data_IF_723500967058
#
_entry.id   IF_723500967058
#
_cell.length_a   1.000
_cell.length_b   1.000
_cell.length_c   1.000
_cell.angle_alpha   90.00
_cell.angle_beta   90.00
_cell.angle_gamma   90.00
#
_symmetry.space_group_name_H-M   'P 1'
#
loop_
_entity.id
_entity.type
_entity.pdbx_description
1 polymer ?
#
# COMPACT_ATOMS: atom_id res chain seq x y z
N UNK A 1 15.13 -0.48 -28.09
CA UNK A 1 16.81 -0.40 -26.90
C UNK A 1 16.52 -1.97 -25.81
N UNK A 2 17.06 -2.99 -26.41
CA UNK A 2 17.18 -4.18 -25.28
C UNK A 2 18.75 -3.80 -24.39
N UNK A 3 18.18 -4.06 -23.41
CA UNK A 3 19.34 -3.56 -22.60
C UNK A 3 20.27 -4.85 -22.20
N UNK A 4 21.34 -4.44 -22.93
CA UNK A 4 22.61 -5.29 -22.47
C UNK A 4 22.72 -5.65 -21.29
N UNK A 5 22.98 -6.83 -20.59
CA UNK A 5 23.15 -6.94 -19.11
C UNK A 5 24.36 -7.85 -19.77
N UNK A 6 25.88 -7.18 -18.73
CA UNK A 6 27.24 -7.77 -19.01
C UNK A 6 26.92 -9.52 -18.49
N UNK A 7 27.74 -10.24 -19.42
CA UNK A 7 27.42 -11.57 -18.65
C UNK A 7 28.70 -11.65 -18.05
N UNK A 8 28.39 -11.46 -16.13
CA UNK A 8 29.75 -12.29 -15.35
C UNK A 8 29.49 -13.47 -15.70
N UNK A 9 31.32 -14.21 -15.78
CA UNK A 9 30.95 -15.35 -15.52
C UNK A 9 31.04 -15.85 -14.27
N UNK A 10 29.79 -16.40 -14.02
CA UNK A 10 29.56 -17.17 -12.86
C UNK A 10 30.12 -18.93 -13.36
N UNK A 11 31.07 -19.21 -13.31
CA UNK A 11 31.66 -20.51 -12.78
C UNK A 11 31.75 -20.41 -11.58
N UNK A 12 31.12 -21.71 -11.18
CA UNK A 12 31.15 -22.20 -9.63
C UNK A 12 29.75 -21.79 -9.26
N UNK A 13 28.67 -23.45 -9.44
CA UNK A 13 28.06 -23.85 -8.16
C UNK A 13 27.41 -24.99 -9.00
N UNK A 14 28.05 -26.35 -8.14
CA UNK A 14 27.53 -27.63 -8.40
C UNK A 14 28.36 -28.29 -8.50
N UNK A 15 29.03 -29.21 -7.54
CA UNK A 15 30.39 -29.73 -6.96
C UNK A 15 29.67 -31.60 -7.09
N UNK A 16 29.43 -32.28 -8.20
CA UNK A 16 29.03 -33.70 -7.71
C UNK A 16 30.28 -34.35 -7.11
N UNK A 17 30.49 -34.57 -5.61
CA UNK A 17 30.73 -35.71 -4.84
C UNK A 17 30.98 -37.13 -5.22
N UNK A 18 32.09 -37.60 -5.17
CA UNK A 18 31.80 -38.81 -5.42
C UNK A 18 32.98 -39.67 -4.48
N UNK A 19 32.87 -40.36 -4.17
CA UNK A 19 33.27 -41.43 -2.67
C UNK A 19 34.23 -42.38 -3.48
N UNK A 20 35.76 -42.20 -3.38
CA UNK A 20 37.06 -43.04 -3.75
C UNK A 20 36.98 -44.27 -2.90
N UNK A 21 36.46 -45.28 -2.68
CA UNK A 21 37.29 -46.41 -1.63
C UNK A 21 38.32 -46.83 -2.14
N UNK A 22 39.44 -47.11 -1.49
CA UNK A 22 40.53 -47.82 -1.74
C UNK A 22 40.76 -48.94 -0.72
N UNK A 23 41.03 -50.23 -1.15
CA UNK A 23 41.23 -51.30 -0.10
C UNK A 23 42.88 -51.56 0.04
N UNK A 24 43.66 -51.73 1.15
CA UNK A 24 44.79 -52.11 0.45
C UNK A 24 44.81 -52.80 2.20
N UNK A 25 44.79 -54.45 1.98
CA UNK A 25 44.63 -55.10 2.90
C UNK A 25 43.21 -55.12 3.65
N UNK A 26 43.72 -55.19 5.37
CA UNK A 26 42.30 -55.56 5.80
C UNK A 26 41.55 -53.53 5.74
N UNK A 27 42.28 -52.76 5.88
CA UNK A 27 41.98 -51.70 5.80
C UNK A 27 41.15 -50.95 4.61
N UNK A 28 39.88 -49.72 4.74
CA UNK A 28 39.30 -49.25 3.67
C UNK A 28 39.46 -48.15 3.82
N UNK A 29 40.40 -47.08 2.64
CA UNK A 29 40.34 -46.26 2.82
C UNK A 29 39.35 -45.68 2.25
N UNK A 30 38.27 -44.42 2.74
CA UNK A 30 37.73 -44.07 2.10
C UNK A 30 37.94 -42.05 2.04
N UNK A 31 37.75 -41.66 0.40
CA UNK A 31 38.15 -40.41 0.26
C UNK A 31 36.89 -39.52 -0.45
N UNK A 32 36.63 -38.81 -0.19
CA UNK A 32 35.45 -37.65 -0.95
C UNK A 32 36.29 -37.03 -2.38
N UNK A 33 36.00 -37.35 -3.14
CA UNK A 33 36.59 -36.45 -4.39
C UNK A 33 35.40 -35.65 -5.20
N UNK A 34 35.96 -34.11 -6.01
CA UNK A 34 34.86 -33.58 -6.60
C UNK A 34 35.53 -33.55 -8.14
N UNK A 35 34.52 -33.82 -8.85
CA UNK A 35 35.32 -33.61 -10.64
C UNK A 35 34.10 -33.34 -11.54
N UNK A 36 34.56 -32.47 -12.37
CA UNK A 36 33.75 -31.95 -13.05
C UNK A 36 33.69 -32.70 -14.33
N UNK A 37 32.97 -33.48 -14.84
CA UNK A 37 32.62 -33.96 -15.74
C UNK A 37 32.93 -33.35 -17.21
N UNK A 38 31.90 -32.26 -17.52
CA UNK A 38 32.55 -31.80 -18.72
C UNK A 38 31.10 -31.34 -19.16
N UNK A 39 31.08 -30.08 -20.35
CA UNK A 39 29.38 -30.08 -20.68
C UNK A 39 29.23 -30.56 -21.77
N UNK A 40 27.83 -30.23 -22.05
CA UNK A 40 27.21 -31.34 -23.41
C UNK A 40 26.43 -30.60 -23.71
N UNK A 41 26.55 -30.60 -25.19
CA UNK A 41 25.71 -30.03 -26.14
C UNK A 41 24.43 -30.37 -25.97
N UNK A 42 23.00 -29.81 -26.02
CA UNK A 42 21.85 -29.90 -25.97
C UNK A 42 21.23 -28.89 -27.09
N UNK A 43 20.32 -29.84 -28.33
CA UNK A 43 19.68 -28.90 -29.14
C UNK A 43 18.11 -28.46 -28.44
N UNK A 44 17.53 -28.81 -27.67
CA UNK A 44 16.35 -28.98 -26.92
C UNK A 44 16.41 -29.35 -25.77
N UNK A 45 15.94 -28.76 -24.81
CA UNK A 45 15.45 -28.16 -23.28
C UNK A 45 14.29 -28.83 -22.67
N UNK A 46 13.93 -30.13 -23.22
CA UNK A 46 12.98 -30.89 -22.89
C UNK A 46 13.16 -32.15 -22.05
N UNK A 47 12.37 -32.17 -21.31
CA UNK A 47 12.63 -33.20 -19.96
C UNK A 47 13.04 -34.80 -20.31
N UNK A 48 12.52 -35.35 -21.79
CA UNK A 48 13.22 -36.40 -21.87
C UNK A 48 14.49 -36.50 -22.84
N UNK A 49 14.53 -35.07 -23.43
CA UNK A 49 15.58 -35.20 -24.12
C UNK A 49 17.19 -35.12 -23.40
N UNK A 50 16.92 -34.27 -21.77
CA UNK A 50 17.80 -34.16 -21.17
C UNK A 50 18.05 -35.41 -20.30
N UNK A 51 16.91 -36.78 -20.06
CA UNK A 51 17.40 -37.52 -19.16
C UNK A 51 18.04 -38.30 -20.67
N UNK A 52 17.76 -38.57 -21.63
CA UNK A 52 18.33 -39.90 -22.58
C UNK A 52 19.72 -39.50 -22.71
N UNK A 53 19.97 -38.17 -22.72
CA UNK A 53 21.38 -37.30 -23.28
C UNK A 53 22.26 -37.91 -21.72
N UNK A 54 21.53 -37.37 -20.50
CA UNK A 54 22.24 -37.83 -19.25
C UNK A 54 22.91 -39.55 -19.27
N UNK A 55 21.85 -40.49 -19.20
CA UNK A 55 21.95 -41.56 -19.61
C UNK A 55 22.85 -42.19 -20.59
N UNK A 56 22.95 -41.94 -21.65
CA UNK A 56 23.65 -41.36 -22.10
C UNK A 56 25.52 -41.41 -22.00
N UNK A 57 25.35 -40.58 -21.55
CA UNK A 57 26.89 -39.57 -21.34
C UNK A 57 27.25 -40.55 -20.02
N UNK A 58 26.37 -40.28 -19.02
CA UNK A 58 26.88 -41.39 -17.75
C UNK A 58 27.43 -42.81 -18.38
N UNK A 59 26.80 -43.57 -19.15
CA UNK A 59 27.01 -45.44 -19.73
C UNK A 59 28.40 -44.94 -20.43
N UNK A 60 28.56 -43.88 -21.63
CA UNK A 60 29.90 -43.58 -22.09
C UNK A 60 31.22 -43.48 -20.78
N UNK A 61 30.53 -42.89 -19.50
CA UNK A 61 31.64 -42.51 -18.94
C UNK A 61 31.76 -43.57 -17.73
N UNK A 62 30.94 -45.04 -18.21
CA UNK A 62 31.10 -45.80 -17.39
C UNK A 62 30.84 -45.35 -15.42
N UNK A 63 29.59 -44.76 -15.68
CA UNK A 63 29.96 -44.23 -14.16
C UNK A 63 27.64 -44.83 -13.90
N UNK A 64 27.57 -46.31 -13.29
CA UNK A 64 26.45 -46.78 -12.85
C UNK A 64 25.58 -45.68 -12.07
N UNK A 65 24.68 -45.91 -12.99
CA UNK A 65 23.83 -44.75 -12.24
C UNK A 65 22.68 -44.93 -10.93
N UNK A 66 22.60 -46.45 -10.68
CA UNK A 66 22.19 -46.97 -9.36
C UNK A 66 23.11 -46.51 -8.28
N UNK A 67 24.48 -46.14 -8.67
CA UNK A 67 25.28 -45.58 -7.04
C UNK A 67 24.94 -44.01 -7.20
N UNK A 68 24.38 -43.56 -8.08
CA UNK A 68 24.33 -41.57 -7.78
C UNK A 68 23.09 -41.89 -6.47
N UNK A 69 23.74 -40.86 -5.82
CA UNK A 69 22.63 -40.24 -4.54
C UNK A 69 22.88 -38.31 -4.39
N UNK A 70 22.14 -37.59 -4.11
CA UNK A 70 21.90 -36.28 -4.10
C UNK A 70 21.36 -36.22 -4.85
N UNK A 71 21.01 -35.71 -6.05
CA UNK A 71 20.87 -35.37 -7.45
C UNK A 71 20.14 -33.35 -7.25
N UNK A 72 21.05 -32.49 -7.33
CA UNK A 72 20.58 -31.33 -7.29
C UNK A 72 20.70 -30.71 -9.23
N UNK A 73 19.25 -30.02 -9.32
CA UNK A 73 19.35 -29.26 -10.41
C UNK A 73 18.84 -27.88 -10.24
N UNK A 74 19.20 -26.65 -10.99
CA UNK A 74 19.30 -25.42 -11.01
C UNK A 74 17.82 -25.48 -11.78
N UNK A 75 17.01 -24.86 -11.93
CA UNK A 75 15.87 -24.42 -12.96
C UNK A 75 15.11 -25.36 -13.25
N UNK A 76 14.67 -26.68 -12.66
CA UNK A 76 13.96 -28.09 -13.27
C UNK A 76 12.53 -27.89 -13.81
N UNK A 77 12.29 -26.49 -13.96
CA UNK A 77 10.88 -26.38 -14.69
C UNK A 77 10.33 -27.63 -15.94
N UNK A 78 11.17 -27.94 -16.55
CA UNK A 78 11.16 -28.76 -17.40
C UNK A 78 11.28 -30.20 -17.30
N UNK A 79 11.78 -30.42 -16.00
CA UNK A 79 11.99 -31.99 -15.21
C UNK A 79 10.51 -31.85 -14.26
N UNK A 80 9.81 -30.83 -14.41
CA UNK A 80 8.44 -30.69 -13.67
C UNK A 80 7.45 -31.60 -14.01
N UNK A 81 7.51 -32.28 -15.42
CA UNK A 81 6.32 -32.76 -15.80
C UNK A 81 6.20 -34.15 -15.29
N UNK A 82 7.13 -34.49 -14.25
CA UNK A 82 6.65 -35.90 -13.42
C UNK A 82 5.68 -36.39 -13.45
N UNK A 83 4.38 -35.32 -13.02
CA UNK A 83 3.22 -36.02 -12.63
C UNK A 83 2.50 -36.34 -13.98
N UNK A 84 2.67 -35.13 -15.24
CA UNK A 84 1.81 -35.72 -16.80
C UNK A 84 2.17 -36.69 -17.36
N UNK A 85 3.61 -37.11 -16.91
CA UNK A 85 4.08 -38.47 -17.08
C UNK A 85 3.92 -39.81 -16.30
N UNK A 86 3.99 -39.35 -15.28
CA UNK A 86 3.74 -40.29 -14.57
C UNK A 86 2.08 -40.88 -14.25
N UNK A 87 1.11 -39.83 -14.98
CA UNK A 87 -0.43 -39.66 -15.07
C UNK A 87 -0.55 -40.83 -16.24
N UNK A 88 0.55 -40.67 -17.20
CA UNK A 88 0.25 -40.99 -18.41
C UNK A 88 0.48 -42.66 -18.69
N UNK A 89 1.95 -42.42 -17.95
CA UNK A 89 2.45 -43.97 -17.36
C UNK A 89 1.45 -45.01 -16.27
N UNK A 90 0.73 -44.43 -15.70
CA UNK A 90 -0.31 -44.73 -14.89
C UNK A 90 -1.26 -45.10 -15.71
N UNK A 91 -2.00 -44.44 -16.55
CA UNK A 91 -2.74 -45.13 -17.45
C UNK A 91 -2.46 -46.34 -18.87
N UNK A 92 -1.18 -45.97 -18.83
CA UNK A 92 -0.66 -47.15 -19.87
C UNK A 92 -0.53 -48.92 -18.53
N UNK A 93 -0.22 -48.68 -17.50
CA UNK A 93 -0.09 -49.34 -16.64
C UNK A 93 -1.17 -49.83 -16.26
N UNK A 94 -2.69 -49.52 -16.72
CA UNK A 94 -3.77 -49.59 -15.87
C UNK A 94 -3.65 -49.39 -14.23
N UNK A 95 -3.32 -48.74 -13.76
CA UNK A 95 -3.15 -48.60 -12.38
C UNK A 95 -3.68 -46.71 -12.60
N UNK A 96 -4.69 -46.89 -11.32
CA UNK A 96 -5.42 -45.44 -10.59
C UNK A 96 -4.30 -44.88 -10.10
N UNK A 97 -4.40 -43.77 -11.58
CA UNK A 97 -3.62 -42.39 -11.28
C UNK A 97 -4.20 -40.95 -10.49
N UNK A 98 -4.22 -41.32 -9.61
CA UNK A 98 -4.68 -40.18 -8.37
C UNK A 98 -3.89 -39.88 -7.91
N UNK A 99 -3.10 -38.69 -8.19
CA UNK A 99 -1.86 -38.27 -7.45
C UNK A 99 -2.96 -36.62 -6.78
N UNK A 100 -2.57 -37.25 -5.21
CA UNK A 100 -3.36 -35.87 -4.56
C UNK A 100 -2.11 -34.61 -4.93
N UNK A 101 -3.48 -33.19 -4.77
CA UNK A 101 -2.74 -32.39 -5.40
C UNK A 101 -2.63 -31.67 -3.90
N UNK A 102 -1.18 -32.02 -3.51
CA UNK A 102 -0.20 -31.06 -2.08
C UNK A 102 -0.42 -29.80 -2.63
N UNK A 103 -1.71 -28.63 -2.40
CA UNK A 103 -1.12 -27.56 -2.66
C UNK A 103 -0.06 -27.14 -1.41
N UNK A 104 0.99 -27.51 -1.97
CA UNK A 104 2.53 -26.76 -1.45
C UNK A 104 2.45 -25.41 -1.03
N UNK A 105 1.99 -24.90 0.39
CA UNK A 105 2.15 -23.54 0.43
C UNK A 105 3.33 -22.94 0.02
N UNK A 106 3.31 -22.03 -0.86
CA UNK A 106 4.64 -21.36 -0.72
C UNK A 106 5.66 -21.24 -0.09
N UNK A 107 6.68 -21.71 -0.08
CA UNK A 107 7.64 -21.58 1.27
C UNK A 107 8.22 -20.35 1.47
N UNK A 108 7.64 -19.16 2.36
CA UNK A 108 7.95 -17.64 2.62
C UNK A 108 9.32 -17.79 2.70
N UNK A 109 10.37 -16.78 1.87
CA UNK A 109 11.80 -16.14 2.41
C UNK A 109 11.42 -15.76 3.33
N UNK A 110 12.45 -16.09 4.56
CA UNK A 110 12.66 -15.38 5.49
C UNK A 110 13.57 -14.44 5.27
N UNK A 111 13.04 -13.19 5.00
CA UNK A 111 13.70 -12.37 4.91
C UNK A 111 14.35 -11.67 6.06
N UNK A 112 15.41 -11.23 7.02
CA UNK A 112 16.06 -10.00 7.82
C UNK A 112 14.90 -8.93 8.23
N UNK A 113 14.27 -9.13 8.83
CA UNK A 113 13.34 -7.70 9.14
C UNK A 113 14.65 -6.53 10.32
N UNK A 114 14.50 -5.52 9.78
CA UNK A 114 15.11 -4.15 10.25
C UNK A 114 14.68 -3.77 11.58
N UNK A 115 13.30 -4.09 11.80
CA UNK A 115 12.45 -3.59 12.44
C UNK A 115 11.36 -4.25 13.16
N UNK A 116 10.43 -4.43 14.50
CA UNK A 116 9.85 -4.97 14.87
C UNK A 116 8.59 -5.10 14.92
N UNK A 117 8.26 -3.96 13.61
CA UNK A 117 6.43 -3.61 13.77
C UNK A 117 6.97 -3.73 11.93
N UNK A 118 7.60 -4.34 11.27
CA UNK A 118 7.60 -4.26 9.97
C UNK A 118 6.59 -5.73 10.02
N UNK A 119 5.52 -6.01 9.12
CA UNK A 119 4.51 -6.70 8.89
C UNK A 119 5.55 -7.97 8.66
N UNK A 120 4.61 -9.23 8.22
CA UNK A 120 5.30 -10.17 7.61
C UNK A 120 5.07 -10.28 6.40
N UNK A 121 5.95 -10.42 5.30
CA UNK A 121 5.90 -10.77 4.36
C UNK A 121 4.89 -12.23 3.94
N UNK A 122 3.61 -12.42 4.36
CA UNK A 122 2.66 -13.67 4.47
C UNK A 122 2.66 -13.53 2.87
N UNK A 123 2.28 -14.47 2.50
CA UNK A 123 2.00 -14.87 1.00
C UNK A 123 -0.07 -14.30 1.16
N UNK A 124 -0.22 -13.46 0.48
CA UNK A 124 -1.54 -12.75 0.18
C UNK A 124 -2.38 -14.16 -0.63
N UNK A 125 -3.13 -14.95 0.40
CA UNK A 125 -4.21 -16.06 0.11
C UNK A 125 -5.09 -15.57 -0.71
N UNK A 126 -6.11 -14.23 -0.68
CA UNK A 126 -6.70 -13.62 -1.27
C UNK A 126 -6.89 -12.42 -1.12
N UNK A 127 -6.01 -11.89 -2.35
CA UNK A 127 -5.89 -9.96 -2.49
C UNK A 127 -7.00 -9.11 -2.28
N UNK A 128 -8.29 -10.10 -2.74
CA UNK A 128 -9.48 -9.25 -1.81
C UNK A 128 -9.50 -9.41 -0.60
N UNK A 129 -9.68 -9.72 -0.04
CA UNK A 129 -10.16 -10.48 1.66
C UNK A 129 -8.87 -9.44 2.72
N UNK A 130 -7.48 -9.34 2.54
CA UNK A 130 -6.66 -8.79 3.18
C UNK A 130 -6.45 -7.48 2.24
N UNK A 131 -6.66 -7.03 1.55
CA UNK A 131 -6.04 -5.78 0.80
C UNK A 131 -6.94 -4.96 0.54
N UNK A 132 -8.12 -5.50 -0.58
CA UNK A 132 -9.09 -4.63 -1.12
C UNK A 132 -10.08 -4.30 -0.42
N UNK A 133 -11.00 -5.08 0.71
CA UNK A 133 -11.93 -4.82 1.40
C UNK A 133 -11.36 -3.70 2.74
N UNK A 134 -9.99 -4.07 3.60
CA UNK A 134 -9.78 -3.06 3.93
C UNK A 134 -9.49 -1.50 3.86
N UNK A 135 -8.73 -1.35 2.77
CA UNK A 135 -8.92 -0.01 2.02
C UNK A 135 -10.29 0.73 1.34
N UNK A 136 -10.92 -0.34 1.39
CA UNK A 136 -12.77 0.32 0.62
C UNK A 136 -13.09 0.32 1.71
N UNK A 137 -13.33 0.18 2.80
CA UNK A 137 -14.10 0.13 4.43
C UNK A 137 -13.31 1.65 5.01
N UNK A 138 -11.64 1.29 4.97
CA UNK A 138 -11.33 2.58 5.65
C UNK A 138 -11.76 3.91 4.59
N UNK A 139 -11.71 4.02 3.34
CA UNK A 139 -12.18 4.70 2.84
C UNK A 139 -13.95 5.17 3.05
N UNK A 140 -14.77 4.18 2.81
CA UNK A 140 -15.82 4.44 3.46
C UNK A 140 -16.32 4.78 4.58
N UNK A 141 -15.30 4.65 5.48
CA UNK A 141 -15.89 5.03 6.75
C UNK A 141 -15.10 6.23 7.53
N UNK A 142 -13.81 6.82 6.27
CA UNK A 142 -13.76 7.97 6.02
C UNK A 142 -14.65 8.92 5.32
N UNK A 143 -15.31 8.73 4.50
CA UNK A 143 -16.58 9.70 3.69
C UNK A 143 -17.35 9.67 4.54
N UNK A 144 -17.86 8.35 5.39
CA UNK A 144 -18.88 8.63 6.49
C UNK A 144 -18.61 9.71 7.57
N UNK A 145 -17.61 9.40 8.25
CA UNK A 145 -16.88 10.76 9.33
C UNK A 145 -16.70 11.75 8.52
N UNK A 146 -16.75 12.20 7.75
CA UNK A 146 -16.39 13.48 6.80
C UNK A 146 -17.94 13.96 6.55
N UNK A 147 -19.37 13.19 6.15
CA UNK A 147 -20.29 13.37 5.72
C UNK A 147 -21.33 14.11 7.32
N UNK A 148 -20.46 13.11 8.27
CA UNK A 148 -20.98 13.27 9.99
C UNK A 148 -20.93 15.02 10.06
N UNK A 149 -19.36 15.34 10.29
CA UNK A 149 -18.68 16.48 10.80
C UNK A 149 -19.28 17.72 9.44
N UNK A 150 -19.42 17.17 8.30
CA UNK A 150 -20.63 18.32 7.64
C UNK A 150 -21.76 18.21 8.17
N UNK A 151 -22.56 17.37 8.33
CA UNK A 151 -24.00 17.88 9.19
C UNK A 151 -24.00 18.49 10.26
N UNK A 152 -22.86 17.97 10.98
CA UNK A 152 -22.87 18.80 12.14
C UNK A 152 -21.86 20.45 12.47
N UNK A 153 -21.22 20.50 11.28
CA UNK A 153 -21.18 22.08 10.80
C UNK A 153 -22.15 22.89 10.36
N UNK A 154 -22.99 21.83 8.87
CA UNK A 154 -24.08 22.30 8.80
C UNK A 154 -25.51 23.03 9.94
N UNK A 155 -25.58 22.01 10.81
CA UNK A 155 -26.57 22.33 12.15
C UNK A 155 -26.09 23.45 12.67
N UNK A 156 -24.59 24.18 12.89
CA UNK A 156 -24.52 25.01 13.66
C UNK A 156 -24.55 26.58 12.56
N UNK A 157 -24.27 26.60 11.76
CA UNK A 157 -23.54 27.42 10.57
C UNK A 157 -24.93 27.58 9.51
N UNK A 158 -26.40 26.69 9.52
CA UNK A 158 -27.40 26.66 8.75
C UNK A 158 -27.69 28.27 8.22
N UNK A 159 -28.01 29.12 9.63
CA UNK A 159 -28.30 30.48 8.88
C UNK A 159 -27.39 30.94 8.76
N UNK A 160 -26.27 31.26 8.65
CA UNK A 160 -25.52 31.94 7.66
C UNK A 160 -25.85 31.81 6.35
N UNK A 161 -26.13 30.20 5.88
CA UNK A 161 -26.36 29.74 4.89
C UNK A 161 -27.20 30.68 3.51
N UNK A 162 -28.41 31.08 4.25
CA UNK A 162 -29.46 31.54 3.85
C UNK A 162 -30.05 32.41 4.68
N UNK A 163 -29.99 33.58 4.50
CA UNK A 163 -29.92 34.56 4.90
C UNK A 163 -31.61 35.37 4.98
N UNK A 164 -32.08 35.61 4.11
CA UNK A 164 -33.31 35.27 3.66
C UNK A 164 -34.51 34.52 4.96
N UNK A 165 -33.97 33.21 4.91
CA UNK A 165 -34.95 32.70 6.17
C UNK A 165 -35.37 33.53 7.14
N UNK A 166 -34.15 33.68 7.87
CA UNK A 166 -34.03 34.92 8.83
C UNK A 166 -34.77 35.60 8.91
N UNK A 167 -35.47 36.57 7.87
CA UNK A 167 -36.32 37.14 7.75
C UNK A 167 -37.77 36.83 8.24
N UNK A 168 -38.06 35.26 8.21
CA UNK A 168 -39.37 34.50 8.16
C UNK A 168 -38.76 34.40 9.77
N UNK A 169 -38.11 33.90 11.06
CA UNK A 169 -38.12 33.75 11.85
C UNK A 169 -37.97 34.61 12.74
N UNK A 170 -38.10 34.01 14.27
CA UNK A 170 -38.58 35.30 15.07
C UNK A 170 -37.04 35.58 15.66
N UNK A 171 -36.85 36.97 16.18
CA UNK A 171 -35.75 37.55 16.76
C UNK A 171 -34.77 36.71 17.99
N UNK A 172 -36.22 36.16 18.79
CA UNK A 172 -35.73 35.23 19.67
C UNK A 172 -34.90 33.75 19.26
N UNK A 173 -35.10 33.10 17.98
CA UNK A 173 -34.78 32.05 17.27
C UNK A 173 -33.33 32.31 16.69
N UNK A 174 -33.11 33.62 16.27
CA UNK A 174 -32.01 33.96 15.71
C UNK A 174 -30.73 34.09 16.94
N UNK A 175 -31.46 34.85 17.88
CA UNK A 175 -30.58 34.90 19.20
C UNK A 175 -29.98 33.53 20.25
N UNK A 176 -31.08 32.49 19.77
CA UNK A 176 -30.56 31.14 20.42
C UNK A 176 -29.92 30.43 18.90
N UNK A 177 -29.19 30.56 17.92
CA UNK A 177 -29.01 30.25 17.25
C UNK A 177 -27.33 30.77 17.12
N UNK A 178 -27.23 31.96 17.21
CA UNK A 178 -26.07 33.10 17.41
C UNK A 178 -25.48 32.50 18.90
N UNK A 179 -25.87 32.01 20.06
CA UNK A 179 -25.94 31.82 21.06
C UNK A 179 -25.15 30.37 20.71
N UNK A 180 -25.58 29.25 20.25
CA UNK A 180 -25.16 27.94 19.90
C UNK A 180 -23.96 27.79 19.51
N UNK A 181 -23.93 29.06 18.48
CA UNK A 181 -22.87 28.92 17.77
C UNK A 181 -21.57 29.83 18.44
N UNK A 182 -22.00 30.86 18.86
CA UNK A 182 -20.87 31.71 20.24
C UNK A 182 -20.05 30.29 20.84
N UNK A 183 -20.88 29.31 21.50
CA UNK A 183 -20.16 28.37 22.33
C UNK A 183 -19.65 27.33 21.59
N UNK A 184 -19.95 27.03 20.52
CA UNK A 184 -19.23 26.18 19.55
C UNK A 184 -17.54 26.97 19.12
N UNK A 185 -18.04 28.18 19.05
CA UNK A 185 -16.61 28.78 18.59
C UNK A 185 -16.30 29.40 20.29
N UNK A 186 -16.32 28.67 21.10
CA UNK A 186 -15.70 29.49 22.78
C UNK A 186 -14.06 28.42 22.65
N UNK A 187 -13.08 28.66 22.99
CA UNK A 187 -12.25 28.00 23.53
C UNK A 187 -11.75 29.10 24.91
N UNK A 188 -11.69 28.36 25.85
CA UNK A 188 -11.09 28.38 27.50
C UNK A 188 -12.30 29.45 27.45
N UNK A 189 -11.60 30.72 28.20
CA UNK A 189 -12.39 32.06 27.98
C UNK A 189 -12.67 33.36 26.92
N UNK A 190 -12.12 33.10 25.92
CA UNK A 190 -12.24 33.71 24.65
C UNK A 190 -13.44 33.33 23.79
N UNK A 191 -14.14 34.46 23.41
CA UNK A 191 -15.25 34.16 22.37
C UNK A 191 -14.79 34.88 21.07
N UNK A 192 -14.66 34.41 19.94
CA UNK A 192 -14.73 34.68 18.64
C UNK A 192 -15.61 35.38 18.10
N UNK A 193 -16.62 34.97 18.69
CA UNK A 193 -17.77 35.77 17.99
C UNK A 193 -18.97 36.43 19.28
N UNK A 194 -19.05 37.73 19.54
CA UNK A 194 -20.13 37.79 20.26
C UNK A 194 -22.07 37.94 19.88
N UNK A 195 -22.24 36.72 20.51
CA UNK A 195 -24.00 36.33 20.36
C UNK A 195 -24.52 37.20 20.39
N UNK A 196 -24.86 38.41 21.15
CA UNK A 196 -26.11 39.36 20.83
C UNK A 196 -25.06 40.66 19.69
N UNK A 197 -24.15 40.88 19.61
CA UNK A 197 -23.59 41.59 18.82
C UNK A 197 -23.64 41.19 17.23
N UNK A 198 -23.86 39.70 17.17
CA UNK A 198 -23.82 38.90 15.44
C UNK A 198 -25.49 38.95 15.37
N UNK A 199 -26.24 38.81 16.00
CA UNK A 199 -27.80 38.78 16.24
C UNK A 199 -28.57 40.11 15.52
N UNK A 200 -27.73 41.40 16.12
CA UNK A 200 -28.07 42.32 15.70
C UNK A 200 -27.63 43.23 14.56
N UNK A 201 -25.98 42.56 13.92
CA UNK A 201 -25.56 42.98 12.75
C UNK A 201 -26.19 41.99 11.68
N UNK A 202 -26.81 40.71 11.90
CA UNK A 202 -27.38 39.77 11.14
C UNK A 202 -28.92 40.24 10.61
N UNK A 203 -29.46 41.30 12.01
CA UNK A 203 -31.09 42.25 12.25
C UNK A 203 -30.62 43.19 10.76
N UNK A 204 -29.52 43.73 11.09
CA UNK A 204 -28.97 44.82 9.61
C UNK A 204 -28.95 44.26 8.59
N UNK A 205 -28.47 43.19 8.00
CA UNK A 205 -27.96 42.63 7.02
C UNK A 205 -29.29 41.98 6.47
N UNK A 206 -30.14 41.64 7.44
CA UNK A 206 -31.33 40.85 6.70
C UNK A 206 -32.36 42.01 5.86
N UNK A 207 -32.03 43.34 6.49
CA UNK A 207 -32.79 44.49 5.83
C UNK A 207 -32.41 44.71 4.33
N UNK A 208 -31.04 44.49 4.33
CA UNK A 208 -29.79 44.90 3.08
C UNK A 208 -29.69 44.21 1.98
N UNK A 209 -29.90 42.34 2.60
CA UNK A 209 -29.35 41.40 1.36
C UNK A 209 -31.07 41.23 0.42
N UNK A 210 -30.79 40.79 -1.09
CA UNK A 210 -31.71 40.47 -1.94
C UNK A 210 -32.23 39.03 -2.08
N UNK A 211 -32.94 38.07 -2.29
CA UNK A 211 -33.12 36.98 -2.12
C UNK A 211 -31.56 35.99 -3.12
N UNK A 212 -32.25 34.87 -2.48
CA UNK A 212 -30.60 34.21 -3.03
C UNK A 212 -29.14 34.82 -3.06
N UNK A 213 -28.61 35.59 -2.64
CA UNK A 213 -27.53 35.46 -2.04
C UNK A 213 -26.32 34.59 -1.63
N UNK A 214 -25.13 34.53 -2.06
CA UNK A 214 -24.52 33.41 -1.92
C UNK A 214 -23.63 34.23 -0.72
N UNK A 215 -23.05 33.82 0.65
CA UNK A 215 -22.53 33.73 1.75
C UNK A 215 -21.32 34.34 1.29
N UNK A 216 -21.00 34.81 0.07
CA UNK A 216 -19.35 35.20 -0.42
C UNK A 216 -19.95 36.68 -0.91
N UNK A 217 -21.14 37.19 -1.64
CA UNK A 217 -21.96 38.19 -1.86
C UNK A 217 -22.45 39.23 -0.71
N UNK A 218 -22.84 38.29 0.25
CA UNK A 218 -23.07 39.29 1.60
C UNK A 218 -22.00 39.66 2.21
N UNK A 219 -20.60 38.40 2.86
CA UNK A 219 -19.43 38.68 3.12
C UNK A 219 -18.51 40.33 2.12
N UNK A 220 -19.02 40.27 1.20
CA UNK A 220 -18.34 41.57 0.13
C UNK A 220 -19.08 42.47 0.92
N UNK A 221 -20.54 42.44 1.02
CA UNK A 221 -21.44 43.97 0.85
C UNK A 221 -20.93 44.14 2.69
N UNK A 222 -20.53 43.46 3.24
CA UNK A 222 -20.83 43.17 4.83
C UNK A 222 -19.44 44.49 5.07
N UNK A 223 -18.29 44.18 4.16
CA UNK A 223 -17.19 44.81 3.79
C UNK A 223 -17.24 46.08 3.25
N UNK A 224 -18.08 46.19 2.55
CA UNK A 224 -18.57 47.58 2.09
C UNK A 224 -19.51 48.20 2.63
N UNK A 225 -20.23 47.92 3.20
CA UNK A 225 -21.04 48.95 4.70
C UNK A 225 -19.90 48.96 6.00
N UNK A 226 -18.55 47.86 6.10
CA UNK A 226 -18.27 48.31 7.19
C UNK A 226 -18.99 47.77 8.52
N UNK A 227 -19.54 46.89 8.52
CA UNK A 227 -20.84 46.22 9.23
C UNK A 227 -19.56 45.48 9.99
N UNK A 228 -19.24 45.86 11.61
CA UNK A 228 -18.80 45.53 12.94
C UNK A 228 -18.08 43.85 12.71
N UNK A 229 -17.43 43.98 13.75
CA UNK A 229 -16.46 42.80 13.74
C UNK A 229 -17.17 41.54 13.68
N UNK A 230 -17.88 41.25 13.75
CA UNK A 230 -18.81 39.50 13.77
C UNK A 230 -18.82 39.59 12.97
N UNK A 231 -19.13 39.84 11.40
CA UNK A 231 -18.75 39.32 9.86
C UNK A 231 -17.49 38.38 9.90
N UNK A 232 -16.28 38.45 11.10
CA UNK A 232 -15.52 36.94 11.19
C UNK A 232 -16.25 35.67 11.02
N UNK A 233 -17.62 35.14 11.29
CA UNK A 233 -18.92 34.55 11.33
C UNK A 233 -18.66 33.81 9.76
N UNK A 234 -18.98 34.63 9.19
CA UNK A 234 -19.05 34.43 7.85
C UNK A 234 -17.70 33.98 6.96
N UNK A 235 -16.77 34.32 7.62
CA UNK A 235 -15.21 34.20 7.40
C UNK A 235 -14.55 33.00 7.87
N UNK A 236 -15.35 32.67 8.94
CA UNK A 236 -15.47 31.42 9.49
C UNK A 236 -15.88 30.16 8.60
N UNK A 237 -17.24 30.51 8.07
CA UNK A 237 -18.28 29.77 7.52
C UNK A 237 -17.16 29.41 6.34
N UNK A 238 -16.73 30.02 5.68
CA UNK A 238 -16.05 30.09 3.85
C UNK A 238 -14.96 29.66 4.19
N UNK A 239 -14.20 29.70 5.14
CA UNK A 239 -12.35 28.82 5.32
C UNK A 239 -12.43 27.75 5.65
N UNK A 240 -13.44 27.04 6.94
CA UNK A 240 -13.91 25.68 6.93
C UNK A 240 -14.55 24.93 6.07
N UNK A 241 -15.15 25.43 5.14
CA UNK A 241 -15.78 24.15 3.87
C UNK A 241 -14.53 24.35 2.85
N UNK A 242 -13.45 24.92 2.96
CA UNK A 242 -12.57 25.09 1.74
C UNK A 242 -11.37 24.22 2.15
N UNK A 243 -11.35 23.07 2.87
CA UNK A 243 -10.00 22.49 3.79
C UNK A 243 -9.73 21.14 3.03
N UNK A 244 -10.82 20.73 1.61
CA UNK A 244 -10.16 19.66 1.43
C UNK A 244 -8.87 19.76 0.40
N UNK A 245 -8.29 20.57 -0.90
CA UNK A 245 -7.32 20.99 -1.09
C UNK A 245 -5.90 21.15 -0.62
N UNK A 246 -5.73 21.34 0.39
CA UNK A 246 -4.37 21.39 1.35
C UNK A 246 -3.42 20.57 1.69
N UNK A 247 -4.69 19.38 1.30
CA UNK A 247 -3.63 17.81 1.62
C UNK A 247 -2.49 17.50 0.03
N UNK A 248 -3.45 17.83 -1.21
CA UNK A 248 -2.50 17.48 -2.50
C UNK A 248 -0.80 17.82 -2.37
N UNK A 249 -1.07 19.64 -1.91
CA UNK A 249 0.20 20.56 -1.75
C UNK A 249 1.22 19.49 -0.98
N UNK A 250 0.92 19.27 0.09
CA UNK A 250 1.69 18.10 1.27
C UNK A 250 1.88 17.31 1.03
N UNK A 251 0.85 16.29 -0.12
CA UNK A 251 1.27 14.93 -0.92
C UNK A 251 2.14 14.94 -1.77
N UNK A 252 2.74 16.01 -2.67
CA UNK A 252 3.36 16.08 -3.47
C UNK A 252 4.97 16.59 -2.93
N UNK A 253 4.88 17.22 -1.70
CA UNK A 253 6.22 17.89 -1.18
C UNK A 253 6.32 16.41 -0.90
N UNK A 254 5.89 15.85 0.25
CA UNK A 254 6.02 14.57 0.83
C UNK A 254 6.93 13.24 -0.06
N UNK A 255 6.09 13.21 -1.23
CA UNK A 255 6.77 12.78 -2.81
C UNK A 255 7.86 12.67 -3.02
N UNK A 256 8.16 13.92 -3.30
CA UNK A 256 9.17 14.85 -3.47
C UNK A 256 10.55 14.37 -2.18
N UNK A 257 10.49 14.48 -1.03
CA UNK A 257 11.38 14.43 -0.03
C UNK A 257 11.89 12.81 0.46
N UNK A 258 10.76 12.21 0.18
CA UNK A 258 10.49 10.60 -0.21
C UNK A 258 11.46 10.48 -1.24
N UNK A 259 11.10 10.74 -2.66
CA UNK A 259 11.95 10.20 -3.72
C UNK A 259 13.30 10.78 -3.70
N UNK A 260 13.42 12.42 -3.95
CA UNK A 260 14.92 12.52 -3.65
C UNK A 260 15.68 12.43 -2.67
N UNK A 261 15.27 12.22 -1.10
CA UNK A 261 16.12 11.67 -0.39
C UNK A 261 16.47 9.83 -0.07
N UNK A 262 15.73 9.61 -1.02
CA UNK A 262 15.45 7.74 -1.07
C UNK A 262 16.31 6.72 -0.18
N UNK A 263 15.51 7.44 1.00
CA UNK A 263 16.17 7.36 2.56
C UNK A 263 15.13 6.37 3.05
N UNK A 264 15.27 5.18 3.81
CA UNK A 264 14.43 4.96 5.00
C UNK A 264 14.38 5.72 5.94
N UNK A 265 13.35 6.36 6.47
CA UNK A 265 13.34 7.62 7.41
C UNK A 265 12.41 7.19 8.72
N UNK A 266 12.71 7.43 9.92
CA UNK A 266 11.53 7.36 10.81
C UNK A 266 10.20 8.43 10.76
N UNK A 267 8.75 8.11 10.90
CA UNK A 267 7.84 9.01 11.15
C UNK A 267 8.11 10.47 11.69
N UNK A 268 8.94 10.61 12.45
CA UNK A 268 8.89 11.55 13.56
C UNK A 268 9.87 12.49 12.25
N UNK A 269 11.05 11.74 11.90
CA UNK A 269 11.90 12.67 10.67
C UNK A 269 11.21 13.20 9.95
N UNK A 270 10.60 12.33 9.41
CA UNK A 270 9.10 12.79 8.40
C UNK A 270 8.63 13.79 8.35
N UNK A 271 7.76 13.99 9.13
CA UNK A 271 6.81 14.47 9.59
C UNK A 271 7.68 16.08 10.04
N UNK A 272 9.04 16.52 10.28
CA UNK A 272 9.30 17.32 11.27
C UNK A 272 9.99 17.77 9.91
N UNK A 273 10.50 17.08 8.91
CA UNK A 273 10.95 17.84 7.07
C UNK A 273 9.75 18.41 6.51
N UNK A 274 8.78 17.51 6.49
CA UNK A 274 7.42 18.04 6.31
C UNK A 274 6.96 18.97 6.17
N UNK A 275 7.22 19.55 7.99
CA UNK A 275 6.30 20.86 8.51
C UNK A 275 7.20 22.00 8.01
N UNK A 276 8.99 21.30 8.07
CA UNK A 276 10.13 22.88 7.78
C UNK A 276 9.92 23.09 6.49
N UNK A 277 9.20 22.18 5.61
CA UNK A 277 8.92 22.26 3.60
C UNK A 277 7.36 23.18 4.06
N UNK A 278 6.66 22.62 4.65
CA UNK A 278 5.48 23.46 4.25
C UNK A 278 5.53 24.88 4.62
N UNK A 279 6.13 25.46 5.86
CA UNK A 279 6.29 26.35 6.39
C UNK A 279 7.49 27.77 5.38
N UNK A 280 7.68 27.16 4.44
CA UNK A 280 8.62 27.70 3.69
C UNK A 280 7.94 28.35 2.60
N UNK A 281 6.69 28.83 2.78
CA UNK A 281 5.49 29.12 1.72
C UNK A 281 5.08 30.75 2.20
#
# INVERSE_FOLDING_TARGET
>A
MKRNRPQQNRANDNDKRFVSVSKVGNEVNVKICEHFLGFVPIEKATGLQLSEILINQLSEMQIPIEHMRGQGYDNGSNMRGLRADAKELATEIDVDAHFPETKTRPRTRKVKRQFDYEASDEPIVDPKEKIFFPILDAAANSLDQRFEQIKEHSKYFHFLYDIHLLHKSSSAEILSFCHDLGHVLKHEDALDVNATELADELSVLCTLVEPKQTPIEILKLAIQLNIAPNVVAFRILLTLSITVASGERSFSKLKLIKTYLRSTMSQERLSGLLSMNLDQN
#
